data_IF_011946006365
#
_entry.id   IF_011946006365
#
_cell.length_a   1.000
_cell.length_b   1.000
_cell.length_c   1.000
_cell.angle_alpha   90.00
_cell.angle_beta   90.00
_cell.angle_gamma   90.00
#
_symmetry.space_group_name_H-M   'P 1'
#
loop_
_entity.id
_entity.type
_entity.pdbx_description
1 polymer ?
#
# COMPACT_ATOMS: atom_id res chain seq x y z
N UNK A 1 -4.00 36.34 9.81
CA UNK A 1 -3.30 36.46 9.15
C UNK A 1 -3.03 35.29 8.65
N UNK A 2 -2.21 33.84 9.69
CA UNK A 2 -1.95 32.81 9.42
C UNK A 2 -3.09 31.70 8.49
N UNK A 3 -4.29 31.90 8.82
CA UNK A 3 -5.63 31.21 8.41
C UNK A 3 -5.36 31.47 6.93
N UNK A 4 -5.27 32.68 6.85
CA UNK A 4 -5.45 33.58 5.03
C UNK A 4 -4.58 32.81 4.21
N UNK A 5 -3.25 32.53 4.52
CA UNK A 5 -2.08 32.28 4.05
C UNK A 5 -1.94 30.71 4.47
N UNK A 6 -2.97 30.31 4.94
CA UNK A 6 -3.44 28.74 4.62
C UNK A 6 -4.31 28.30 3.97
N UNK A 7 -5.21 28.90 3.90
CA UNK A 7 -6.55 29.45 2.82
C UNK A 7 -5.93 29.30 1.34
N UNK A 8 -4.96 30.51 0.64
CA UNK A 8 -4.37 30.86 -0.29
C UNK A 8 -3.46 30.08 -0.79
N UNK A 9 -2.61 28.88 -0.01
CA UNK A 9 -1.97 28.19 -0.34
C UNK A 9 -2.99 26.86 -0.58
N UNK A 10 -3.83 26.56 -0.40
CA UNK A 10 -4.60 25.49 -0.23
C UNK A 10 -5.74 25.64 -1.90
N UNK A 11 -6.18 27.13 -2.24
CA UNK A 11 -6.23 27.58 -3.14
C UNK A 11 -5.16 27.37 -4.07
N UNK A 12 -3.93 28.04 -4.24
CA UNK A 12 -3.00 27.33 -4.84
C UNK A 12 -2.67 26.20 -5.46
N UNK A 13 -2.48 25.24 -4.30
CA UNK A 13 -2.47 23.91 -4.39
C UNK A 13 -3.87 23.55 -5.35
N UNK A 14 -5.01 23.92 -4.92
CA UNK A 14 -6.61 23.19 -5.89
C UNK A 14 -6.22 23.78 -7.49
N UNK A 15 -5.74 25.11 -7.36
CA UNK A 15 -5.38 25.32 -9.13
C UNK A 15 -4.33 24.89 -10.18
N UNK A 16 -3.68 24.69 -9.16
CA UNK A 16 -2.37 23.76 -9.23
C UNK A 16 -3.12 22.21 -10.11
N UNK A 17 -3.38 21.95 -9.16
CA UNK A 17 -4.10 20.18 -9.51
C UNK A 17 -4.77 20.57 -10.42
N UNK A 18 -5.98 21.32 -10.69
CA UNK A 18 -6.96 21.92 -12.02
C UNK A 18 -6.33 22.10 -13.20
N UNK A 19 -5.17 22.38 -12.54
CA UNK A 19 -4.44 22.98 -14.00
C UNK A 19 -3.42 21.48 -15.00
N UNK A 20 -2.91 21.27 -13.84
CA UNK A 20 -2.39 19.78 -14.07
C UNK A 20 -3.29 18.72 -14.80
N UNK A 21 -5.01 19.27 -14.54
CA UNK A 21 -5.73 18.28 -14.76
C UNK A 21 -6.18 18.55 -15.98
N UNK A 22 -6.61 19.69 -16.48
CA UNK A 22 -6.86 20.28 -17.80
C UNK A 22 -5.80 20.30 -18.72
N UNK A 23 -4.05 20.57 -17.96
CA UNK A 23 -3.42 20.29 -19.06
C UNK A 23 -2.93 19.24 -19.25
N UNK A 24 -3.90 17.33 -18.49
CA UNK A 24 -3.55 15.80 -18.84
C UNK A 24 -4.45 16.25 -19.88
N UNK A 25 -5.74 16.32 -19.93
CA UNK A 25 -6.43 16.34 -21.08
C UNK A 25 -5.87 16.98 -22.23
N UNK A 26 -5.15 17.74 -22.26
CA UNK A 26 -4.91 18.91 -23.52
C UNK A 26 -3.74 17.93 -24.14
N UNK A 27 -2.83 17.91 -23.13
CA UNK A 27 -1.47 17.40 -23.59
C UNK A 27 -1.41 16.03 -22.60
N UNK A 28 -1.78 15.06 -23.10
CA UNK A 28 -1.90 13.44 -22.05
C UNK A 28 -0.66 12.90 -21.91
N UNK A 29 0.09 13.25 -20.79
CA UNK A 29 1.48 13.07 -19.96
C UNK A 29 1.92 11.47 -20.72
N UNK A 30 2.62 12.20 -21.94
CA UNK A 30 2.82 10.36 -22.25
C UNK A 30 3.65 9.93 -21.71
N UNK A 31 2.65 8.38 -21.55
CA UNK A 31 2.62 7.45 -21.11
C UNK A 31 4.32 7.01 -21.39
N UNK A 32 5.28 6.54 -20.52
CA UNK A 32 6.45 6.63 -20.91
C UNK A 32 6.57 5.29 -22.18
N UNK A 33 6.70 5.28 -23.15
CA UNK A 33 6.80 4.00 -24.31
C UNK A 33 7.14 2.76 -23.93
N UNK A 34 7.57 2.87 -22.71
CA UNK A 34 8.77 1.45 -22.22
C UNK A 34 7.32 1.16 -20.82
N UNK A 35 6.92 0.77 -20.91
CA UNK A 35 5.97 1.09 -18.90
C UNK A 35 6.23 -0.51 -18.46
N UNK A 36 7.15 -1.77 -19.60
CA UNK A 36 7.17 -2.77 -18.96
C UNK A 36 9.09 -2.72 -18.19
N UNK A 37 9.72 -1.65 -19.33
CA UNK A 37 11.20 -1.59 -18.67
C UNK A 37 11.02 -1.61 -16.94
N UNK A 38 10.32 -1.06 -16.18
CA UNK A 38 9.94 -0.41 -14.88
C UNK A 38 9.87 -2.11 -14.08
N UNK A 39 9.50 -2.90 -14.56
CA UNK A 39 9.40 -4.00 -14.20
C UNK A 39 10.51 -5.23 -13.77
N UNK A 40 10.58 -5.46 -12.73
CA UNK A 40 11.86 -6.42 -12.79
C UNK A 40 11.65 -8.06 -12.78
N UNK A 41 12.84 -8.37 -13.09
CA UNK A 41 12.57 -9.44 -13.90
C UNK A 41 11.84 -10.87 -12.65
N UNK A 42 10.84 -11.74 -12.83
CA UNK A 42 10.21 -12.22 -11.95
C UNK A 42 8.93 -11.59 -11.32
N UNK A 43 8.60 -10.23 -11.39
CA UNK A 43 7.32 -9.33 -11.18
C UNK A 43 6.09 -10.74 -11.86
N UNK A 44 5.22 -10.90 -10.67
CA UNK A 44 4.21 -11.86 -10.42
C UNK A 44 3.37 -10.97 -9.89
N UNK A 45 1.95 -11.10 -10.46
CA UNK A 45 0.35 -9.84 -9.72
C UNK A 45 -0.47 -11.34 -9.45
N UNK A 46 0.13 -11.92 -8.09
CA UNK A 46 -1.00 -12.77 -7.86
C UNK A 46 -2.06 -12.49 -6.98
N UNK A 47 -3.82 -12.34 -7.15
CA UNK A 47 -4.86 -12.33 -6.79
C UNK A 47 -5.13 -13.30 -5.17
N UNK A 48 -5.47 -13.04 -4.15
CA UNK A 48 -5.92 -13.66 -2.99
C UNK A 48 -7.47 -14.29 -3.51
N UNK A 49 -7.29 -15.14 -3.96
CA UNK A 49 -8.70 -15.69 -3.93
C UNK A 49 -10.01 -13.80 -4.53
N UNK A 50 -10.89 -13.97 -4.21
CA UNK A 50 -11.78 -12.74 -4.39
C UNK A 50 -11.46 -11.28 -3.55
N UNK A 51 -10.66 -11.09 -2.95
CA UNK A 51 -10.98 -10.84 -1.62
C UNK A 51 -10.20 -8.98 -2.19
N UNK A 52 -10.04 -8.83 -3.29
CA UNK A 52 -9.44 -7.95 -3.38
C UNK A 52 -8.26 -7.92 -3.18
N UNK A 53 -7.48 -8.54 -2.16
CA UNK A 53 -5.86 -8.13 -1.68
C UNK A 53 -5.08 -9.09 -2.51
N UNK A 54 -3.90 -8.61 -2.83
CA UNK A 54 -3.11 -8.64 -4.08
C UNK A 54 -1.71 -8.91 -4.22
N UNK A 55 -1.25 -9.96 -3.79
CA UNK A 55 0.57 -9.96 -3.53
C UNK A 55 1.22 -10.19 -5.05
N UNK A 56 2.21 -9.25 -4.68
CA UNK A 56 3.04 -8.90 -5.84
C UNK A 56 5.02 -9.33 -5.52
N UNK A 57 4.88 -10.40 -6.07
CA UNK A 57 6.41 -10.71 -6.41
C UNK A 57 7.29 -9.86 -7.05
N UNK A 58 8.54 -9.35 -6.20
CA UNK A 58 9.51 -8.81 -6.98
C UNK A 58 9.04 -7.31 -7.54
N UNK A 59 8.00 -6.84 -6.73
CA UNK A 59 7.69 -5.39 -6.71
C UNK A 59 8.72 -3.81 -6.45
N UNK A 60 9.76 -4.67 -5.90
CA UNK A 60 11.51 -3.70 -5.57
C UNK A 60 12.27 -4.73 -6.00
N UNK A 61 13.50 -3.84 -6.13
CA UNK A 61 15.07 -4.71 -6.55
C UNK A 61 15.15 -4.95 -4.82
N UNK A 62 16.31 -6.06 -4.32
CA UNK A 62 17.08 -6.24 -3.25
C UNK A 62 17.67 -4.48 -3.04
N UNK A 63 18.28 -4.01 -3.83
CA UNK A 63 18.71 -2.85 -4.47
C UNK A 63 17.84 -1.51 -4.31
N UNK A 64 16.82 -1.53 -4.38
CA UNK A 64 15.56 -0.85 -4.07
C UNK A 64 14.98 -0.35 -2.97
N UNK A 65 15.21 -1.94 -2.15
CA UNK A 65 15.06 -1.78 -0.83
C UNK A 65 15.65 -1.55 0.27
N UNK A 66 16.98 -1.56 -0.07
CA UNK A 66 17.87 -0.87 0.55
C UNK A 66 18.53 0.17 0.33
N UNK A 67 17.78 1.27 -0.70
CA UNK A 67 18.01 2.41 -0.69
C UNK A 67 17.16 3.03 -0.11
N UNK A 68 15.78 2.49 0.36
CA UNK A 68 14.70 2.92 1.22
C UNK A 68 14.83 3.11 2.15
N UNK A 69 15.76 1.99 3.02
CA UNK A 69 15.57 1.42 4.40
C UNK A 69 17.04 2.80 4.86
N UNK A 70 17.94 2.88 3.89
CA UNK A 70 18.96 3.57 3.66
C UNK A 70 18.64 5.15 3.97
N UNK A 71 17.60 5.63 3.15
CA UNK A 71 16.94 7.04 2.76
C UNK A 71 16.37 7.36 3.62
N UNK A 72 15.51 6.24 4.48
CA UNK A 72 14.68 6.45 5.70
C UNK A 72 15.75 6.71 7.14
N UNK A 73 16.77 5.93 7.67
CA UNK A 73 17.63 6.43 8.59
C UNK A 73 18.59 7.76 8.29
N UNK A 74 18.62 8.47 6.65
CA UNK A 74 19.08 9.85 6.48
C UNK A 74 18.12 10.66 6.82
N UNK A 75 17.16 10.49 6.10
CA UNK A 75 15.72 11.84 6.46
C UNK A 75 15.22 11.63 8.08
N UNK A 76 15.44 10.52 8.71
CA UNK A 76 14.53 10.39 9.97
C UNK A 76 15.56 10.65 11.06
N UNK A 77 16.71 10.46 11.30
CA UNK A 77 17.94 10.66 11.97
C UNK A 77 18.15 9.55 13.26
N UNK A 78 19.13 9.23 13.43
CA UNK A 78 19.35 7.78 14.49
C UNK A 78 18.58 8.00 15.37
N UNK A 79 17.32 6.83 15.42
CA UNK A 79 16.41 6.37 16.11
C UNK A 79 15.25 7.07 15.72
N UNK A 80 14.55 7.24 14.23
CA UNK A 80 13.72 7.25 13.84
C UNK A 80 13.10 5.64 13.31
N UNK A 81 11.96 5.25 14.16
CA UNK A 81 11.25 4.17 13.37
C UNK A 81 10.47 4.20 12.39
N UNK A 82 10.37 5.67 11.85
CA UNK A 82 9.39 5.79 10.15
C UNK A 82 10.03 6.99 10.19
N UNK A 83 10.38 7.34 8.73
CA UNK A 83 10.36 8.65 7.49
C UNK A 83 9.26 8.72 6.59
N UNK A 84 9.56 9.97 6.31
CA UNK A 84 8.71 10.10 5.09
C UNK A 84 9.88 10.42 3.21
N UNK A 85 10.19 9.28 3.18
CA UNK A 85 11.60 9.25 2.14
C UNK A 85 10.81 10.28 0.78
N UNK A 86 9.86 10.07 0.52
CA UNK A 86 9.45 10.77 -1.01
C UNK A 86 7.79 11.50 -0.66
N UNK A 87 7.79 12.60 -1.01
CA UNK A 87 6.03 13.37 -0.57
C UNK A 87 6.26 14.15 -2.27
N UNK A 88 5.23 15.32 -1.87
CA UNK A 88 5.02 16.22 -3.43
C UNK A 88 5.67 17.29 -3.13
N UNK A 89 6.79 17.37 -2.08
CA UNK A 89 7.29 18.45 -1.94
C UNK A 89 9.40 17.79 -2.32
N UNK A 90 9.44 16.58 -1.22
CA UNK A 90 10.79 16.28 -2.07
C UNK A 90 10.22 14.66 -2.73
N UNK A 91 10.72 15.39 -3.72
CA UNK A 91 10.41 14.29 -5.43
C UNK A 91 11.92 13.94 -5.11
N UNK A 92 12.46 12.63 -5.29
CA UNK A 92 13.48 11.70 -5.61
C UNK A 92 12.78 10.38 -6.72
N UNK A 93 14.11 11.06 -7.85
CA UNK A 93 13.90 10.42 -8.94
C UNK A 93 14.08 8.75 -9.03
N UNK A 94 14.94 8.55 -8.00
CA UNK A 94 14.96 6.92 -7.70
C UNK A 94 14.17 6.12 -7.38
N UNK A 95 13.41 6.83 -6.98
CA UNK A 95 12.07 6.48 -6.31
C UNK A 95 10.45 6.59 -7.59
N UNK A 96 10.61 7.16 -8.40
CA UNK A 96 9.63 7.38 -9.88
C UNK A 96 9.40 5.99 -10.21
N UNK A 97 10.40 5.08 -10.60
CA UNK A 97 9.95 3.72 -11.29
C UNK A 97 9.54 3.16 -10.15
N UNK A 98 9.30 3.18 -8.92
CA UNK A 98 8.38 2.82 -7.95
C UNK A 98 6.85 3.28 -8.20
N UNK A 99 7.00 4.58 -8.30
CA UNK A 99 5.57 5.23 -8.71
C UNK A 99 4.69 4.67 -9.64
N UNK A 100 5.69 4.54 -10.83
CA UNK A 100 5.28 4.09 -12.23
C UNK A 100 4.80 2.78 -12.25
N UNK A 101 5.58 1.98 -11.45
CA UNK A 101 4.56 0.52 -11.41
C UNK A 101 3.46 0.17 -10.55
N UNK A 102 3.14 1.11 -9.21
CA UNK A 102 2.36 1.56 -8.70
C UNK A 102 1.11 1.56 -9.58
N UNK A 103 1.11 2.90 -10.71
CA UNK A 103 -0.05 3.34 -11.45
C UNK A 103 -0.16 2.34 -12.61
N UNK A 104 0.82 1.75 -12.65
CA UNK A 104 0.38 0.58 -13.98
C UNK A 104 -0.06 -0.63 -13.13
N UNK A 105 -0.07 -1.12 -12.13
CA UNK A 105 -0.68 -2.13 -11.07
C UNK A 105 -2.60 -1.48 -10.94
N UNK A 106 -2.71 -0.38 -10.64
CA UNK A 106 -3.78 0.47 -10.37
C UNK A 106 -4.60 1.12 -11.53
N UNK A 107 -4.34 1.41 -12.29
CA UNK A 107 -4.19 2.33 -13.56
C UNK A 107 -4.89 4.04 -12.50
N UNK A 108 -4.20 3.88 -11.53
CA UNK A 108 -4.06 5.75 -10.73
C UNK A 108 -2.99 6.12 -11.24
N UNK A 109 -3.24 7.55 -11.72
CA UNK A 109 -2.04 8.38 -11.96
C UNK A 109 -1.23 8.72 -11.05
N UNK A 110 0.33 8.82 -11.22
CA UNK A 110 1.39 8.81 -9.97
C UNK A 110 0.94 10.17 -9.34
N UNK A 111 0.27 11.04 -9.80
CA UNK A 111 -0.09 12.09 -8.82
C UNK A 111 -1.11 12.11 -8.02
N UNK A 112 -1.84 11.11 -7.77
CA UNK A 112 -2.73 10.60 -6.50
C UNK A 112 -1.88 9.73 -5.53
N UNK A 113 -0.52 9.58 -6.56
CA UNK A 113 -0.07 8.59 -4.88
C UNK A 113 0.32 9.43 -4.02
N UNK A 114 -0.01 8.95 -2.86
CA UNK A 114 0.83 9.75 -1.74
C UNK A 114 1.84 9.46 -1.08
N UNK A 115 2.48 9.65 -0.05
CA UNK A 115 3.73 9.92 0.73
C UNK A 115 4.37 8.56 0.66
N UNK A 116 5.41 8.02 0.37
CA UNK A 116 6.19 6.68 0.87
C UNK A 116 6.77 7.27 2.40
N UNK A 117 5.96 6.16 3.19
CA UNK A 117 6.90 6.09 4.20
C UNK A 117 7.48 4.86 4.58
N UNK A 118 8.38 4.86 4.79
CA UNK A 118 9.19 3.82 5.66
C UNK A 118 9.30 3.51 6.90
N UNK A 119 9.19 2.36 7.36
CA UNK A 119 9.32 2.72 8.94
C UNK A 119 9.81 0.78 9.13
N UNK A 120 10.78 1.16 10.38
CA UNK A 120 10.60 -0.43 10.85
C UNK A 120 9.44 -0.61 11.97
N UNK A 121 8.50 -1.78 11.58
CA UNK A 121 7.57 -2.20 12.51
C UNK A 121 7.88 -2.68 13.97
N UNK A 122 7.66 -1.71 14.91
CA UNK A 122 8.23 -2.24 16.33
C UNK A 122 7.30 -3.08 17.28
N UNK A 123 7.99 -4.14 17.70
CA UNK A 123 6.97 -5.49 18.59
C UNK A 123 5.58 -4.54 19.52
N UNK A 124 5.79 -3.49 19.25
CA UNK A 124 4.31 -2.36 20.18
C UNK A 124 3.34 -2.59 19.00
N UNK A 125 3.49 -2.50 18.08
CA UNK A 125 2.69 -2.32 16.57
C UNK A 125 1.83 -3.40 16.41
N UNK A 126 2.01 -4.65 16.89
CA UNK A 126 1.64 -6.31 16.63
C UNK A 126 -0.21 -5.69 16.29
N UNK A 127 -0.59 -5.30 16.51
CA UNK A 127 -2.26 -5.19 16.60
C UNK A 127 -2.61 -3.71 16.22
N UNK A 128 -2.11 -3.38 15.56
CA UNK A 128 -2.61 -1.94 15.57
C UNK A 128 -2.78 -1.95 14.12
N UNK A 129 -4.36 -1.32 13.96
CA UNK A 129 -4.75 -1.75 12.40
C UNK A 129 -3.97 -0.95 11.52
N UNK A 130 -3.55 -1.54 10.80
CA UNK A 130 -2.83 -0.93 8.95
C UNK A 130 -4.04 -0.99 8.21
N UNK A 131 -4.06 0.71 7.38
CA UNK A 131 -4.55 0.78 6.70
C UNK A 131 -5.81 2.13 6.91
N UNK A 132 -5.69 2.55 7.97
CA UNK A 132 -6.99 3.72 8.80
C UNK A 132 -5.98 5.21 7.80
N UNK A 133 -6.01 5.43 6.95
CA UNK A 133 -6.08 6.82 6.45
C UNK A 133 -6.94 8.03 5.96
N UNK A 134 -6.34 9.40 7.15
CA UNK A 134 -7.49 10.43 6.74
C UNK A 134 -7.31 11.11 5.18
N UNK A 135 -8.65 11.88 5.02
CA UNK A 135 -8.78 12.37 3.79
C UNK A 135 -7.54 13.15 3.48
N UNK A 136 -6.85 12.91 2.11
CA UNK A 136 -6.10 14.36 1.94
C UNK A 136 -6.57 15.27 0.95
N UNK A 137 -6.95 16.39 1.74
CA UNK A 137 -7.36 17.44 0.71
C UNK A 137 -8.61 17.39 -0.46
N UNK A 138 -9.59 16.00 0.43
CA UNK A 138 -10.78 16.22 0.18
C UNK A 138 -10.77 14.75 -1.02
N UNK A 139 -9.77 14.30 -1.42
CA UNK A 139 -9.71 13.22 -1.87
C UNK A 139 -9.56 11.81 -0.83
N UNK A 140 -10.18 10.91 -1.49
CA UNK A 140 -10.72 9.42 -0.84
C UNK A 140 -9.22 8.85 -0.85
N UNK A 141 -8.67 7.89 0.17
CA UNK A 141 -7.93 6.70 0.14
C UNK A 141 -8.36 5.83 -0.53
N UNK A 142 -8.43 4.99 -1.81
CA UNK A 142 -8.61 3.71 -2.56
C UNK A 142 -7.57 2.74 -2.17
N UNK A 143 -6.58 2.59 -2.20
CA UNK A 143 -6.01 1.36 -2.14
C UNK A 143 -4.66 1.68 -1.24
N UNK A 144 -4.43 0.50 -0.15
CA UNK A 144 -2.81 0.70 0.59
C UNK A 144 -2.39 -0.01 -0.34
N UNK A 145 -0.86 0.46 -0.32
CA UNK A 145 0.11 -0.87 -0.94
C UNK A 145 1.29 -0.68 0.29
N UNK A 146 2.18 -2.18 0.38
CA UNK A 146 2.71 -2.24 1.68
C UNK A 146 4.08 -2.94 0.87
N UNK A 147 4.97 -2.22 1.00
CA UNK A 147 6.34 -3.64 0.29
C UNK A 147 7.36 -3.29 1.33
N UNK A 148 7.42 -4.90 1.56
CA UNK A 148 8.40 -5.56 2.09
C UNK A 148 9.65 -5.39 1.80
N UNK A 149 10.42 -4.51 3.16
CA UNK A 149 11.70 -4.54 2.57
C UNK A 149 12.91 -5.27 3.27
N UNK A 150 12.57 -6.18 4.25
CA UNK A 150 12.93 -7.58 4.91
C UNK A 150 12.21 -8.57 4.38
N UNK A 151 12.85 -9.87 4.91
CA UNK A 151 12.59 -11.37 4.29
C UNK A 151 11.57 -11.55 5.78
N UNK A 152 11.33 -11.15 6.78
CA UNK A 152 10.86 -10.96 8.11
C UNK A 152 9.51 -10.43 8.64
N UNK A 153 8.89 -11.24 9.25
CA UNK A 153 7.46 -10.62 9.34
C UNK A 153 6.40 -10.96 8.45
N UNK A 154 5.35 -10.54 8.77
CA UNK A 154 3.85 -11.30 8.43
C UNK A 154 2.92 -9.72 8.13
N UNK A 155 2.12 -9.66 6.94
CA UNK A 155 0.91 -8.56 6.96
C UNK A 155 -0.09 -9.82 6.82
N UNK A 156 -1.19 -9.67 8.51
CA UNK A 156 -1.78 -10.26 8.55
C UNK A 156 -3.42 -9.77 8.21
N UNK A 157 -4.38 -10.13 7.85
CA UNK A 157 -5.51 -9.90 7.50
C UNK A 157 -6.69 -10.50 8.40
N UNK A 158 -6.69 -10.44 9.27
CA UNK A 158 -7.51 -11.68 10.61
C UNK A 158 -8.76 -11.91 9.63
N UNK A 159 -9.34 -10.40 9.27
CA UNK A 159 -11.21 -10.77 8.96
C UNK A 159 -10.71 -11.80 7.73
N UNK A 160 -10.07 -11.97 6.98
CA UNK A 160 -9.60 -12.93 5.99
C UNK A 160 -9.15 -13.90 6.19
N UNK A 161 -8.62 -14.25 7.76
CA UNK A 161 -8.14 -15.52 8.33
C UNK A 161 -6.69 -16.07 6.99
N UNK A 162 -5.93 -14.67 6.80
CA UNK A 162 -4.89 -15.34 6.32
C UNK A 162 -3.77 -13.86 6.71
N UNK A 163 -2.66 -14.99 6.39
CA UNK A 163 -1.46 -13.85 6.72
C UNK A 163 -0.47 -14.22 5.59
N UNK A 164 0.17 -13.06 5.09
CA UNK A 164 1.15 -12.79 4.26
C UNK A 164 2.66 -12.68 4.45
N UNK A 165 3.20 -13.92 4.44
CA UNK A 165 4.81 -13.59 4.48
C UNK A 165 5.58 -12.58 3.76
N UNK A 166 6.53 -11.71 4.90
CA UNK A 166 7.58 -11.03 4.24
C UNK A 166 8.79 -11.58 3.23
N UNK A 167 8.96 -11.22 2.15
CA UNK A 167 9.91 -11.51 1.37
C UNK A 167 10.32 -10.60 0.78
N UNK A 168 11.53 -10.04 0.84
CA UNK A 168 12.60 -8.86 0.29
C UNK A 168 11.66 -8.45 -0.88
N UNK A 169 11.17 -6.98 -1.18
CA UNK A 169 10.84 -6.23 -2.37
C UNK A 169 9.66 -7.41 -2.96
N UNK A 170 8.85 -8.28 -2.36
CA UNK A 170 7.47 -8.27 -2.26
C UNK A 170 6.49 -7.29 -1.77
N UNK A 171 5.56 -7.06 -2.68
CA UNK A 171 4.41 -5.93 -2.48
C UNK A 171 2.90 -6.46 -1.85
N UNK A 172 2.08 -5.88 -1.18
CA UNK A 172 0.62 -6.49 -0.84
C UNK A 172 -0.16 -5.27 -0.95
N UNK A 173 -0.70 -5.10 -2.12
CA UNK A 173 -2.11 -4.09 -2.34
C UNK A 173 -3.31 -4.42 -2.33
N UNK A 174 -4.01 -4.02 -1.32
CA UNK A 174 -5.94 -3.81 -0.77
C UNK A 174 -6.21 -3.05 -0.71
N UNK A 175 -7.66 -2.89 -1.42
CA UNK A 175 -8.33 -1.77 -1.10
C UNK A 175 -8.81 -0.93 -0.06
N UNK A 176 -9.00 0.02 0.21
CA UNK A 176 -9.16 1.17 1.42
C UNK A 176 -10.29 1.28 1.24
N UNK A 177 -11.06 2.40 2.29
CA UNK A 177 -12.15 3.32 2.35
C UNK A 177 -11.94 4.30 3.25
N UNK A 178 -12.10 5.35 2.53
CA UNK A 178 -12.23 6.37 3.75
C UNK A 178 -12.74 6.35 4.97
N UNK A 179 -12.53 6.76 6.17
CA UNK A 179 -13.27 5.88 7.37
C UNK A 179 -14.19 7.74 7.73
N UNK A 180 -15.00 8.14 7.57
CA UNK A 180 -16.22 8.86 7.89
C UNK A 180 -16.84 8.45 8.80
N UNK A 181 -16.54 8.00 10.18
CA UNK A 181 -17.78 7.64 10.90
C UNK A 181 -17.13 6.16 11.77
N UNK A 182 -18.28 5.38 11.52
CA UNK A 182 -18.20 3.88 12.47
C UNK A 182 -17.75 3.24 11.50
N UNK A 183 -17.03 2.35 11.84
CA UNK A 183 -15.89 1.16 11.86
C UNK A 183 -15.80 0.48 10.28
N UNK A 184 -14.99 0.85 9.67
CA UNK A 184 -15.25 0.45 7.53
C UNK A 184 -15.24 -1.22 7.86
N UNK A 185 -15.94 -1.95 6.97
CA UNK A 185 -16.15 -3.27 6.49
C UNK A 185 -14.67 -3.52 5.86
N UNK A 186 -14.02 -3.75 6.09
CA UNK A 186 -12.49 -3.61 5.24
C UNK A 186 -11.92 -5.00 6.11
N UNK A 187 -11.10 -5.98 5.18
CA UNK A 187 -10.33 -6.32 5.59
C UNK A 187 -8.93 -5.36 6.39
N UNK A 188 -8.61 -5.72 7.71
CA UNK A 188 -8.58 -4.63 8.40
C UNK A 188 -6.61 -5.48 8.35
N UNK A 189 -5.53 -5.23 8.15
CA UNK A 189 -4.17 -5.41 8.24
C UNK A 189 -3.95 -5.19 9.18
N UNK A 190 -2.71 -5.84 9.77
CA UNK A 190 -1.95 -6.29 11.21
C UNK A 190 -0.59 -6.67 10.89
N UNK A 191 0.84 -5.73 11.30
CA UNK A 191 1.24 -6.66 10.99
C UNK A 191 2.08 -7.48 12.48
N UNK A 192 2.64 -8.78 11.90
CA UNK A 192 3.29 -9.59 12.84
C UNK A 192 4.86 -9.68 12.77
N UNK A 193 5.56 -9.07 13.58
CA UNK A 193 7.00 -9.52 13.45
C UNK A 193 7.39 -11.03 13.94
N UNK A 194 6.94 -11.76 14.38
CA UNK A 194 7.06 -13.05 14.79
C UNK A 194 8.66 -12.99 15.16
N UNK A 195 9.09 -11.96 15.50
CA UNK A 195 9.93 -12.11 16.91
C UNK A 195 11.05 -11.05 16.14
N UNK A 196 11.36 -10.09 15.19
CA UNK A 196 12.53 -10.02 14.49
C UNK A 196 12.12 -8.66 14.65
N UNK A 197 13.55 -7.96 15.71
CA UNK A 197 13.86 -6.89 15.43
C UNK A 197 14.08 -5.75 14.19
N UNK A 198 14.01 -6.70 12.74
CA UNK A 198 14.60 -6.11 11.55
C UNK A 198 13.06 -6.07 10.66
N UNK A 199 11.79 -5.63 11.55
CA UNK A 199 10.69 -5.82 10.40
C UNK A 199 10.90 -4.24 9.80
N UNK A 200 11.35 -3.77 8.36
CA UNK A 200 11.12 -2.89 7.59
C UNK A 200 9.71 -2.54 6.40
N UNK A 201 9.24 -1.88 6.24
CA UNK A 201 8.10 -1.62 5.75
C UNK A 201 7.99 -0.26 5.03
N UNK A 202 7.81 -0.17 3.37
CA UNK A 202 7.26 0.96 3.32
C UNK A 202 5.93 0.52 2.91
N UNK A 203 5.49 2.19 3.07
CA UNK A 203 4.11 2.25 2.66
C UNK A 203 3.33 3.41 1.72
N UNK A 204 2.46 2.86 1.32
CA UNK A 204 2.31 3.81 0.18
C UNK A 204 0.53 3.94 0.28
N UNK A 205 0.08 5.45 0.25
CA UNK A 205 -1.35 5.04 0.15
C UNK A 205 -1.83 6.23 -1.40
N UNK A 206 -2.62 5.47 -2.44
CA UNK A 206 -3.84 5.97 -3.48
C UNK A 206 -4.81 6.48 -2.96
N UNK A 207 -4.74 7.34 -3.91
CA UNK A 207 -6.33 8.03 -3.35
C UNK A 207 -6.73 8.55 -4.80
N UNK A 208 -8.17 8.17 -4.79
CA UNK A 208 -9.63 8.47 -5.98
C UNK A 208 -9.10 9.29 -6.92
N UNK A 209 -9.02 9.61 -8.29
CA UNK A 209 -8.76 10.20 -8.98
C UNK A 209 -10.49 10.92 -8.85
N UNK A 210 -10.88 12.17 -9.55
CA UNK A 210 -12.11 12.42 -10.07
C UNK A 210 -12.55 12.20 -11.26
N UNK A 211 -12.00 11.26 -12.38
CA UNK A 211 -11.58 10.87 -13.11
C UNK A 211 -12.43 9.54 -13.34
N UNK A 212 -11.35 9.08 -12.43
CA UNK A 212 -12.27 7.52 -11.78
C UNK A 212 -12.77 7.39 -10.20
N UNK A 213 -14.33 7.76 -10.62
CA UNK A 213 -15.03 7.21 -9.42
C UNK A 213 -14.89 5.99 -9.27
N UNK A 214 -14.37 5.23 -8.56
CA UNK A 214 -14.04 3.84 -8.49
C UNK A 214 -15.47 3.12 -8.50
N UNK A 215 -16.38 3.97 -8.12
CA UNK A 215 -17.86 3.11 -8.00
C UNK A 215 -17.96 2.11 -9.90
N UNK A 216 -17.60 2.27 -10.35
CA UNK A 216 -17.57 1.23 -11.83
C UNK A 216 -16.58 0.19 -11.38
N UNK A 217 -14.99 0.56 -10.74
CA UNK A 217 -13.90 -0.46 -10.31
C UNK A 217 -14.17 -1.40 -9.36
N UNK A 218 -15.35 -0.83 -8.27
CA UNK A 218 -16.00 -1.47 -7.69
C UNK A 218 -16.88 -2.89 -8.03
N UNK A 219 -17.41 -2.07 -8.67
CA UNK A 219 -18.49 -3.55 -9.73
C UNK A 219 -18.21 -4.73 -10.37
N UNK A 220 -16.65 -4.86 -10.70
CA UNK A 220 -16.27 -5.51 -12.21
C UNK A 220 -15.29 -6.55 -11.53
N UNK A 221 -14.25 -6.49 -9.99
CA UNK A 221 -14.36 -7.49 -9.39
C UNK A 221 -15.47 -7.62 -8.40
N UNK A 222 -16.03 -8.96 -8.43
CA UNK A 222 -17.10 -8.92 -7.23
C UNK A 222 -16.51 -9.30 -5.98
N UNK A 223 -16.31 -8.76 -5.08
CA UNK A 223 -16.52 -8.76 -3.78
C UNK A 223 -17.68 -9.37 -3.82
N UNK A 224 -17.20 -11.01 -3.42
CA UNK A 224 -18.03 -11.65 -2.89
C UNK A 224 -18.01 -11.50 -1.25
N UNK A 225 -18.68 -10.78 -0.62
CA UNK A 225 -19.60 -10.61 0.29
C UNK A 225 -18.05 -10.46 1.39
N UNK A 226 -18.47 -9.40 2.18
CA UNK A 226 -17.77 -9.54 3.74
C UNK A 226 -17.28 -10.42 4.50
N UNK A 227 -15.83 -10.28 4.65
CA UNK A 227 -15.35 -11.29 5.89
C UNK A 227 -15.55 -12.34 5.98
N UNK A 228 -15.77 -12.83 4.64
CA UNK A 228 -15.97 -14.62 4.95
C UNK A 228 -14.40 -15.17 4.93
N UNK A 229 -14.31 -15.51 5.98
CA UNK A 229 -12.94 -16.44 5.90
C UNK A 229 -12.26 -16.87 5.00
N UNK A 230 -11.35 -16.93 4.13
CA UNK A 230 -11.43 -18.11 2.78
C UNK A 230 -11.16 -19.40 3.35
N UNK A 231 -11.77 -20.32 2.72
CA UNK A 231 -12.05 -21.77 2.93
C UNK A 231 -10.73 -22.59 2.44
N UNK A 232 -10.26 -23.21 2.59
CA UNK A 232 -9.34 -24.62 2.72
C UNK A 232 -9.02 -24.87 1.25
N UNK A 233 -10.20 -24.49 0.37
CA UNK A 233 -10.38 -24.74 -1.32
C UNK A 233 -10.00 -24.03 -1.85
N UNK A 234 -9.46 -22.61 -1.40
CA UNK A 234 -9.40 -21.23 -1.76
C UNK A 234 -7.68 -20.85 -2.13
N UNK A 235 -7.25 -20.62 -3.67
CA UNK A 235 -5.83 -20.97 -4.10
C UNK A 235 -5.22 -19.70 -3.49
N UNK A 236 -4.70 -19.96 -2.58
CA UNK A 236 -3.56 -19.00 -2.08
C UNK A 236 -2.21 -18.51 -2.88
N UNK A 237 -1.74 -17.70 -2.63
CA UNK A 237 -0.22 -17.24 -3.85
C UNK A 237 0.87 -17.98 -2.57
N UNK A 238 2.15 -18.04 -3.12
CA UNK A 238 3.13 -18.38 -2.67
C UNK A 238 3.21 -17.91 -1.62
N UNK A 239 3.80 -18.01 -0.17
CA UNK A 239 4.05 -16.76 1.07
C UNK A 239 2.59 -16.15 2.00
N UNK A 240 1.79 -17.02 1.59
CA UNK A 240 0.22 -16.43 2.00
C UNK A 240 -0.19 -17.89 2.51
N UNK A 241 -0.34 -17.51 3.69
CA UNK A 241 -0.77 -19.07 4.69
C UNK A 241 -2.28 -18.48 5.18
N UNK A 242 -3.15 -19.78 5.90
CA UNK A 242 -4.03 -19.06 6.86
C UNK A 242 -3.77 -18.78 8.17
N UNK A 243 -3.91 -18.17 9.07
CA UNK A 243 -4.12 -17.79 10.23
C UNK A 243 -3.84 -19.24 11.23
N UNK A 244 -2.75 -19.71 11.76
CA UNK A 244 -3.08 -20.63 12.86
C UNK A 244 -3.97 -20.36 13.89
N UNK A 245 -5.36 -21.29 14.21
CA UNK A 245 -6.35 -20.99 15.42
C UNK A 245 -5.29 -21.39 16.63
N UNK A 246 -5.06 -20.63 17.55
CA UNK A 246 -4.64 -20.30 18.83
C UNK A 246 -5.42 -21.91 19.25
N UNK A 247 -5.85 -22.56 18.73
CA UNK A 247 -7.10 -23.35 19.80
C UNK A 247 -6.80 -24.85 19.71
N UNK A 248 -6.43 -25.52 18.85
CA UNK A 248 -5.64 -26.60 18.02
C UNK A 248 -4.63 -27.29 18.35
N UNK A 249 -3.70 -26.99 19.55
CA UNK A 249 -2.79 -27.86 19.90
C UNK A 249 -3.07 -28.83 21.00
N UNK A 250 -4.53 -28.92 21.57
CA UNK A 250 -4.98 -29.92 22.29
C UNK A 250 -5.29 -31.12 21.70
N UNK A 251 -6.10 -31.24 20.31
CA UNK A 251 -6.35 -32.46 20.00
C UNK A 251 -5.87 -33.50 18.51
N UNK A 252 -4.41 -33.77 19.35
CA UNK A 252 -4.07 -35.14 18.84
C UNK A 252 -3.83 -35.91 20.13
N UNK A 253 -4.70 -36.03 20.64
CA UNK A 253 -4.44 -37.71 21.72
C UNK A 253 -5.70 -38.65 21.35
N UNK A 254 -5.56 -39.27 20.50
CA UNK A 254 -6.19 -40.78 20.62
C UNK A 254 -5.79 -41.79 19.23
#
# INVERSE_FOLDING_TARGET
>A
MMEWLRRQKRLMQKYYYERYYFLAKVFPPEVPRRPLSFLHDGFAVNSVANSGVRVIDNFCSVAGSSYLISRACEVGGDGALSAVVFNATHQDPVLMPLLYRISMLTGIPLNHAGSIEVGLVPDTLKDCPVGKQQPRNSAKPCYGLHVFLTDEGELQFPGLDIGIEAAKGRAVLWPIEASVGVEPAQPVAAYSSMGSDNFWVASITLYSAKMFEPDTITELVPQTQKGVALGASDVLPAGTGYLQDPINENEVVR
#
